data_IF_837043685824
#
_entry.id   IF_837043685824
#
_cell.length_a   1.000
_cell.length_b   1.000
_cell.length_c   1.000
_cell.angle_alpha   90.00
_cell.angle_beta   90.00
_cell.angle_gamma   90.00
#
_symmetry.space_group_name_H-M   'P 1'
#
loop_
_entity.id
_entity.type
_entity.pdbx_description
1 polymer ?
#
# COMPACT_ATOMS: atom_id res chain seq x y z
N UNK A 1 -2.06 8.80 19.44
CA UNK A 1 -0.39 8.67 18.83
C UNK A 1 -0.98 8.65 17.72
N UNK A 2 -1.25 7.84 17.03
CA UNK A 2 -1.28 8.15 15.21
C UNK A 2 -1.48 9.56 14.65
N UNK A 3 -3.00 10.13 15.29
CA UNK A 3 -3.02 11.13 14.50
C UNK A 3 -1.79 12.46 14.97
N UNK A 4 -1.03 12.37 16.33
CA UNK A 4 -0.16 13.33 15.82
C UNK A 4 0.84 13.36 15.27
N UNK A 5 1.12 12.14 14.73
CA UNK A 5 2.21 11.87 13.97
C UNK A 5 1.71 11.71 12.71
N UNK A 6 0.90 11.85 12.07
CA UNK A 6 0.17 11.75 10.74
C UNK A 6 0.63 13.42 10.28
N UNK A 7 1.11 13.22 8.87
CA UNK A 7 1.54 14.42 8.57
C UNK A 7 0.51 15.08 7.09
N UNK A 8 0.25 14.17 6.67
CA UNK A 8 -1.14 13.98 5.41
C UNK A 8 -2.36 14.17 5.45
N UNK A 9 -2.82 15.71 5.55
CA UNK A 9 -4.34 16.00 5.53
C UNK A 9 -5.29 14.88 5.27
N UNK A 10 -6.19 14.33 6.36
CA UNK A 10 -7.44 13.77 6.39
C UNK A 10 -6.41 12.12 6.24
N UNK A 11 -5.02 11.99 6.36
CA UNK A 11 -4.22 10.51 6.03
C UNK A 11 -4.81 9.51 6.70
N UNK A 12 -5.74 9.58 7.85
CA UNK A 12 -6.06 8.24 8.37
C UNK A 12 -7.29 8.23 8.08
N UNK A 13 -8.22 8.65 7.85
CA UNK A 13 -9.29 8.36 6.90
C UNK A 13 -9.16 7.57 5.39
N UNK A 14 -8.12 8.43 4.90
CA UNK A 14 -8.03 7.80 3.50
C UNK A 14 -7.27 6.70 3.92
N UNK A 15 -6.29 6.03 4.40
CA UNK A 15 -6.16 5.11 4.92
C UNK A 15 -7.32 3.85 5.22
N UNK A 16 -8.11 4.19 6.03
CA UNK A 16 -9.17 3.52 6.27
C UNK A 16 -10.25 3.17 5.00
N UNK A 17 -10.41 4.29 4.17
CA UNK A 17 -11.25 4.03 2.94
C UNK A 17 -10.72 3.33 1.99
N UNK A 18 -9.47 3.34 1.90
CA UNK A 18 -8.92 2.82 0.78
C UNK A 18 -8.64 1.02 1.14
N UNK A 19 -8.66 0.85 2.64
CA UNK A 19 -8.53 -0.86 3.06
C UNK A 19 -9.90 -0.83 3.08
N UNK A 20 -10.98 -0.75 3.30
CA UNK A 20 -12.54 -0.90 2.83
C UNK A 20 -12.59 -1.07 1.17
N UNK A 21 -11.73 -0.58 0.52
CA UNK A 21 -12.73 -0.89 -0.85
C UNK A 21 -12.18 -2.25 -1.20
N UNK A 22 -11.52 -3.27 -0.07
CA UNK A 22 -11.11 -4.89 -0.45
C UNK A 22 -11.05 -5.48 0.18
N UNK A 23 -10.96 -4.84 1.77
CA UNK A 23 -10.90 -5.42 2.82
C UNK A 23 -12.01 -5.18 3.77
N UNK A 24 -11.89 -5.84 5.06
CA UNK A 24 -12.75 -5.58 5.99
C UNK A 24 -11.62 -4.95 6.98
N UNK A 25 -12.59 -3.97 7.90
CA UNK A 25 -11.75 -3.02 8.54
C UNK A 25 -11.62 -3.76 9.87
N UNK A 26 -10.97 -4.08 10.92
CA UNK A 26 -10.65 -4.29 12.01
C UNK A 26 -11.93 -3.60 13.03
N UNK A 27 -13.36 -4.22 13.62
CA UNK A 27 -13.76 -3.41 14.64
C UNK A 27 -13.04 -2.97 15.20
N UNK A 28 -14.12 -1.29 15.51
CA UNK A 28 -13.31 -0.70 16.77
C UNK A 28 -13.68 -1.58 18.02
N UNK A 29 -12.90 -1.51 19.12
CA UNK A 29 -12.74 -2.08 20.14
C UNK A 29 -13.67 -1.65 20.96
N UNK A 30 -14.66 -1.73 21.76
CA UNK A 30 -15.45 -1.12 22.47
C UNK A 30 -15.26 -1.25 23.89
N UNK A 31 -13.71 -1.96 24.10
CA UNK A 31 -13.66 -2.64 25.55
C UNK A 31 -11.99 -2.30 25.47
N UNK A 32 -11.58 -1.79 26.83
CA UNK A 32 -10.29 -1.71 27.28
C UNK A 32 -9.11 -2.80 27.00
N UNK A 33 -7.85 -2.06 26.87
CA UNK A 33 -6.45 -3.50 27.12
C UNK A 33 -6.10 -4.18 26.01
N UNK A 34 -6.50 -5.24 26.05
CA UNK A 34 -5.28 -6.37 25.13
C UNK A 34 -6.00 -6.54 24.04
N UNK A 35 -7.29 -6.30 23.92
CA UNK A 35 -7.96 -5.96 22.34
C UNK A 35 -7.52 -4.93 21.49
N UNK A 36 -7.29 -3.96 22.08
CA UNK A 36 -6.88 -2.89 21.89
C UNK A 36 -6.11 -3.02 20.66
N UNK A 37 -4.24 -3.58 21.54
CA UNK A 37 -3.00 -3.47 20.80
C UNK A 37 -2.83 -4.69 19.92
N UNK A 38 -4.51 -5.84 19.42
CA UNK A 38 -4.56 -6.86 18.82
C UNK A 38 -5.32 -6.15 17.44
N UNK A 39 -6.25 -4.98 17.92
CA UNK A 39 -6.93 -4.29 16.59
C UNK A 39 -6.08 -3.16 15.72
N UNK A 40 -5.17 -2.66 16.75
CA UNK A 40 -3.87 -2.08 16.38
C UNK A 40 -3.23 -2.38 15.64
N UNK A 41 -2.88 -3.64 15.49
CA UNK A 41 -1.61 -4.44 15.07
C UNK A 41 -2.09 -4.55 13.42
N UNK A 42 -4.00 -5.41 13.69
CA UNK A 42 -4.62 -6.10 12.55
C UNK A 42 -4.52 -4.98 11.55
N UNK A 43 -5.08 -3.62 11.92
CA UNK A 43 -5.12 -2.53 11.17
C UNK A 43 -3.45 -1.93 10.63
N UNK A 44 -2.63 -1.79 11.33
CA UNK A 44 -1.54 -1.87 10.55
C UNK A 44 -0.56 -2.97 9.48
N UNK A 45 -1.41 -3.59 10.02
CA UNK A 45 -0.67 -5.14 8.71
C UNK A 45 -1.91 -4.64 7.40
N UNK A 46 -3.14 -4.23 7.52
CA UNK A 46 -4.56 -4.45 6.72
C UNK A 46 -4.12 -3.61 6.08
N UNK A 47 -3.41 -1.93 6.53
CA UNK A 47 -2.81 -1.14 5.51
C UNK A 47 -1.85 -1.16 5.10
N UNK A 48 -0.92 -1.90 5.63
CA UNK A 48 0.69 -2.26 4.53
C UNK A 48 0.28 -3.05 3.52
N UNK A 49 -1.10 -4.14 3.68
CA UNK A 49 -1.28 -4.84 2.42
C UNK A 49 -1.78 -4.22 1.77
N UNK A 50 -2.80 -3.34 1.83
CA UNK A 50 -3.59 -2.34 1.02
C UNK A 50 -2.90 -1.57 0.24
N UNK A 51 -1.45 -0.98 1.06
CA UNK A 51 -0.50 -0.39 0.63
C UNK A 51 -0.03 -0.85 -0.82
N UNK A 52 0.87 -2.09 -0.37
CA UNK A 52 1.42 -3.27 -1.79
C UNK A 52 0.75 -3.62 -2.38
N UNK A 53 -0.49 -4.06 -2.22
CA UNK A 53 -1.62 -4.11 -3.84
C UNK A 53 -2.03 -3.02 -4.42
N UNK A 54 -1.90 -1.69 -3.92
CA UNK A 54 -2.29 -0.64 -4.86
C UNK A 54 -1.09 0.11 -5.74
N UNK A 55 0.40 -0.51 -4.71
CA UNK A 55 1.07 -0.53 -5.83
C UNK A 55 1.28 -1.30 -6.79
N UNK A 56 1.28 -2.89 -6.82
CA UNK A 56 1.52 -3.64 -7.43
C UNK A 56 0.79 -3.83 -8.48
N UNK A 57 -0.23 -3.31 -8.89
CA UNK A 57 -1.73 -3.01 -9.34
C UNK A 57 -1.58 -1.35 -10.16
N UNK A 58 -0.59 -0.43 -9.61
CA UNK A 58 0.13 0.53 -10.35
C UNK A 58 1.09 0.33 -11.57
N UNK A 59 2.27 -0.22 -10.87
CA UNK A 59 3.46 -0.42 -11.21
C UNK A 59 3.32 -1.73 -12.67
N UNK A 60 2.32 -2.61 -12.25
CA UNK A 60 2.71 -3.49 -13.11
C UNK A 60 1.55 -3.05 -14.49
N UNK A 61 0.95 -2.24 -14.27
CA UNK A 61 -0.26 -1.24 -15.34
C UNK A 61 0.80 -0.25 -15.99
N UNK A 62 1.84 0.47 -15.51
CA UNK A 62 2.17 1.22 -15.92
C UNK A 62 3.68 0.62 -16.63
N UNK A 63 4.05 -0.83 -16.42
CA UNK A 63 4.63 -1.73 -16.74
C UNK A 63 4.63 -2.47 -18.16
N UNK A 64 3.22 -2.67 -18.51
CA UNK A 64 2.27 -3.27 -19.36
C UNK A 64 2.00 -2.02 -20.91
N UNK A 65 2.13 -0.92 -20.43
CA UNK A 65 1.93 0.42 -20.71
C UNK A 65 3.04 0.52 -21.73
N UNK A 66 4.19 0.18 -21.65
CA UNK A 66 5.61 0.40 -22.10
C UNK A 66 5.44 0.15 -24.08
N UNK A 67 4.82 -0.79 -24.20
CA UNK A 67 4.20 -0.82 -25.87
C UNK A 67 3.01 -1.00 -26.19
N UNK A 68 2.60 0.07 -24.99
CA UNK A 68 1.17 0.34 -26.00
C UNK A 68 1.60 2.44 -26.06
N UNK A 69 -0.38 2.32 -26.38
CA UNK A 69 0.35 3.82 -27.23
C UNK A 69 0.57 5.18 -26.16
N UNK A 70 0.62 4.72 -24.89
CA UNK A 70 0.97 5.63 -24.03
C UNK A 70 2.38 5.37 -23.92
N UNK A 71 3.35 4.34 -24.22
CA UNK A 71 4.34 4.31 -24.66
C UNK A 71 5.20 5.05 -22.83
N UNK A 72 4.76 4.56 -21.55
CA UNK A 72 5.25 4.63 -20.49
C UNK A 72 6.73 3.77 -20.35
N UNK A 73 7.52 4.58 -20.08
CA UNK A 73 8.96 4.52 -19.95
C UNK A 73 9.56 4.22 -18.84
N UNK A 74 9.15 4.48 -17.58
CA UNK A 74 9.56 4.14 -16.19
C UNK A 74 8.73 4.85 -15.20
N UNK A 75 8.95 3.98 -13.94
CA UNK A 75 7.92 3.77 -12.96
C UNK A 75 9.00 4.76 -11.78
N UNK A 76 8.34 5.55 -11.09
CA UNK A 76 9.76 5.92 -9.80
C UNK A 76 8.28 6.11 -8.50
N UNK A 77 8.50 5.01 -7.90
CA UNK A 77 7.45 5.51 -6.41
C UNK A 77 7.70 6.13 -5.62
N UNK A 78 6.75 7.00 -4.87
CA UNK A 78 6.72 7.76 -3.80
C UNK A 78 6.27 7.07 -2.47
N UNK A 79 7.60 6.58 -1.66
CA UNK A 79 8.78 7.09 -1.81
C UNK A 79 9.46 5.52 -1.38
N UNK A 80 10.82 5.95 -1.02
CA UNK A 80 11.89 4.80 -0.96
C UNK A 80 12.02 4.21 0.85
N UNK A 81 12.21 5.54 1.92
CA UNK A 81 12.08 5.16 2.92
C UNK A 81 11.88 6.21 3.91
N UNK A 82 11.64 6.05 5.42
CA UNK A 82 11.77 7.37 6.37
C UNK A 82 12.87 8.08 6.77
N UNK A 83 12.54 9.26 7.18
CA UNK A 83 13.64 10.22 8.19
C UNK A 83 12.97 9.73 9.69
N UNK A 84 11.58 9.54 10.25
CA UNK A 84 11.49 9.15 11.33
C UNK A 84 10.08 8.44 11.32
N UNK A 85 9.84 8.03 12.64
CA UNK A 85 8.63 6.75 13.03
C UNK A 85 7.01 7.81 12.74
N UNK A 86 6.86 7.05 11.55
CA UNK A 86 5.21 7.96 11.07
C UNK A 86 4.51 6.69 10.10
N UNK A 87 2.94 7.38 9.43
CA UNK A 87 2.42 7.38 8.60
C UNK A 87 3.23 7.65 7.38
N UNK A 88 3.78 6.90 6.64
CA UNK A 88 4.30 7.20 5.13
C UNK A 88 4.07 6.61 4.23
N UNK A 89 4.34 7.31 2.67
CA UNK A 89 4.23 6.46 1.77
C UNK A 89 5.49 5.49 1.36
N UNK A 90 6.13 5.29 2.39
CA UNK A 90 7.96 4.39 2.23
C UNK A 90 7.51 3.20 2.23
N UNK A 91 8.68 2.26 1.67
CA UNK A 91 8.64 0.89 1.51
C UNK A 91 9.63 0.28 2.50
N UNK A 92 10.58 1.84 3.47
CA UNK A 92 11.51 1.11 4.41
C UNK A 92 11.20 2.04 5.30
N UNK A 93 10.54 1.12 6.13
CA UNK A 93 10.60 2.02 7.70
C UNK A 93 11.72 2.60 8.28
N UNK A 94 12.00 3.15 9.14
CA UNK A 94 12.96 3.60 9.62
C UNK A 94 13.72 3.07 10.49
N UNK A 95 14.57 3.32 10.30
CA UNK A 95 15.60 2.28 11.14
C UNK A 95 15.97 0.96 10.22
N UNK A 96 15.76 1.23 8.47
CA UNK A 96 15.98 0.42 7.32
C UNK A 96 15.17 -1.08 7.72
N UNK A 97 13.89 -1.48 8.33
CA UNK A 97 12.89 -2.75 8.35
C UNK A 97 12.37 -2.61 6.82
N UNK A 98 12.16 -3.62 6.09
CA UNK A 98 11.52 -4.03 4.78
C UNK A 98 10.25 -3.76 5.34
N UNK A 99 8.81 -2.81 4.84
CA UNK A 99 7.35 -3.00 4.78
C UNK A 99 7.34 -3.97 3.96
N UNK A 100 6.25 -4.87 3.66
CA UNK A 100 5.38 -5.85 3.28
C UNK A 100 5.69 -5.12 1.54
N UNK A 101 5.45 -3.71 1.28
CA UNK A 101 5.24 -2.74 0.12
C UNK A 101 6.92 -3.48 -0.92
N UNK A 102 8.30 -3.45 0.03
CA UNK A 102 9.55 -4.05 -0.57
C UNK A 102 9.50 -4.49 -0.94
N UNK A 103 9.07 -5.57 -0.40
CA UNK A 103 8.81 -7.55 -1.31
C UNK A 103 7.83 -7.40 -2.43
N UNK A 104 7.12 -6.54 -2.74
CA UNK A 104 5.96 -6.13 -3.42
C UNK A 104 6.87 -6.22 -4.80
N UNK A 105 7.83 -4.48 -4.67
CA UNK A 105 8.26 -4.00 -5.05
C UNK A 105 9.60 -4.31 -5.79
N UNK A 106 9.92 -5.29 -4.73
CA UNK A 106 10.99 -6.27 -5.21
C UNK A 106 10.61 -7.57 -6.53
N UNK A 107 9.37 -7.70 -6.35
CA UNK A 107 8.76 -8.46 -7.47
C UNK A 107 8.05 -8.02 -8.94
N UNK A 108 7.42 -6.67 -8.31
CA UNK A 108 6.79 -6.34 -9.50
C UNK A 108 8.19 -5.19 -10.55
N UNK A 109 9.29 -5.58 -9.77
CA UNK A 109 10.36 -4.59 -10.57
C UNK A 109 11.46 -5.66 -11.34
N UNK A 110 11.00 -7.15 -11.29
CA UNK A 110 11.54 -8.21 -11.55
C UNK A 110 11.61 -7.84 -13.34
N UNK A 111 13.11 -8.78 -13.80
CA UNK A 111 13.15 -8.79 -15.31
C UNK A 111 12.38 -8.86 -16.21
N UNK A 112 11.89 -9.93 -15.86
CA UNK A 112 10.58 -10.34 -16.17
C UNK A 112 9.14 -10.46 -14.94
N UNK A 113 8.28 -10.01 -15.87
CA UNK A 113 7.10 -10.24 -15.37
C UNK A 113 5.26 -10.42 -15.52
N UNK A 114 4.49 -11.34 -14.80
CA UNK A 114 3.69 -12.18 -15.76
C UNK A 114 2.43 -11.21 -14.68
N UNK A 115 1.69 -10.23 -15.53
CA UNK A 115 0.79 -9.57 -15.09
C UNK A 115 -0.71 -9.22 -15.68
N UNK A 116 -1.53 -10.48 -15.00
CA UNK A 116 -3.07 -10.01 -15.47
C UNK A 116 -4.10 -8.88 -14.39
N UNK A 117 -4.73 -8.82 -15.72
CA UNK A 117 -5.30 -7.75 -15.32
C UNK A 117 -7.40 -7.88 -15.83
N UNK A 118 -8.11 -7.59 -15.48
CA UNK A 118 -9.63 -7.40 -15.63
C UNK A 118 -9.88 -6.39 -16.50
N UNK A 119 -10.18 -6.34 -17.99
CA UNK A 119 -10.69 -5.42 -18.76
C UNK A 119 -11.88 -4.90 -18.34
N UNK A 120 -12.63 -3.91 -17.99
CA UNK A 120 -14.03 -3.88 -17.89
C UNK A 120 -14.79 -3.84 -19.51
N UNK A 121 -13.90 -3.13 -20.52
CA UNK A 121 -14.90 -3.26 -21.84
C UNK A 121 -14.75 -4.78 -22.26
N UNK A 122 -13.80 -5.42 -21.25
CA UNK A 122 -14.28 -7.28 -22.79
C UNK A 122 -14.45 -7.94 -21.61
N UNK A 123 -14.91 -7.40 -20.17
CA UNK A 123 -15.59 -8.67 -19.07
C UNK A 123 -16.93 -8.30 -19.59
N UNK A 124 -17.04 -10.30 -19.81
CA UNK A 124 -18.38 -10.92 -19.79
C UNK A 124 -19.37 -11.32 -18.93
#
# INVERSE_FOLDING_TARGET
MLLFRQRHDGGNDQLEFMVDLHFKLPPAVAGTGQNQTKVFDDYLYLTQIQQSRCYETAIANWRRQKSSAAKTMGALYWQLNDVWQGPTWSSIEYGGKWKPLHYTIKSVFAPVLLSGFLDPATAV
#
